data_IF_736175950605
#
_entry.id   IF_736175950605
#
_cell.length_a   1.000
_cell.length_b   1.000
_cell.length_c   1.000
_cell.angle_alpha   90.00
_cell.angle_beta   90.00
_cell.angle_gamma   90.00
#
_symmetry.space_group_name_H-M   'P 1'
#
loop_
_entity.id
_entity.type
_entity.pdbx_description
1 polymer ?
#
# COMPACT_ATOMS: atom_id res chain seq x y z
N UNK A 1 1.74 -1.48 -20.13
CA UNK A 1 1.02 -2.76 -19.66
C UNK A 1 -0.21 -2.79 -19.96
N UNK A 2 -0.76 -3.90 -20.09
CA UNK A 2 -2.25 -4.28 -20.95
C UNK A 2 -3.19 -4.87 -19.11
N UNK A 3 -3.54 -4.27 -19.05
CA UNK A 3 -4.28 -4.78 -17.84
C UNK A 3 -5.93 -4.64 -17.87
N UNK A 4 -6.68 -5.65 -18.17
CA UNK A 4 -8.01 -5.34 -18.37
C UNK A 4 -8.55 -5.58 -16.57
N UNK A 5 -9.19 -4.15 -16.70
CA UNK A 5 -10.28 -3.97 -15.19
C UNK A 5 -11.43 -4.91 -15.20
N UNK A 6 -11.26 -6.01 -14.56
CA UNK A 6 -12.02 -6.61 -14.04
C UNK A 6 -12.64 -6.87 -12.41
N UNK A 7 -13.17 -5.68 -12.53
CA UNK A 7 -13.40 -5.53 -10.84
C UNK A 7 -15.29 -5.73 -10.38
N UNK A 8 -15.62 -6.56 -10.21
CA UNK A 8 -17.14 -7.13 -10.27
C UNK A 8 -17.53 -7.42 -8.68
N UNK A 9 -17.28 -7.44 -7.75
CA UNK A 9 -17.12 -8.41 -6.46
C UNK A 9 -16.22 -7.68 -5.70
N UNK A 10 -16.31 -7.80 -4.34
CA UNK A 10 -15.48 -7.36 -3.05
C UNK A 10 -15.46 -9.24 -2.47
N UNK A 11 -15.50 -10.63 -2.76
CA UNK A 11 -15.67 -11.15 -2.30
C UNK A 11 -14.78 -12.29 -2.81
N UNK A 12 -14.88 -12.46 -4.28
CA UNK A 12 -14.16 -13.60 -4.92
C UNK A 12 -12.94 -13.07 -4.84
N UNK A 13 -11.95 -14.29 -5.46
CA UNK A 13 -10.60 -14.23 -5.52
C UNK A 13 -9.74 -12.94 -6.13
N UNK A 14 -8.89 -12.43 -5.30
CA UNK A 14 -8.10 -11.44 -6.15
C UNK A 14 -6.91 -11.77 -7.04
N UNK A 15 -7.00 -10.98 -8.45
CA UNK A 15 -6.11 -11.20 -9.13
C UNK A 15 -5.06 -10.27 -9.47
N UNK A 16 -5.23 -9.07 -9.48
CA UNK A 16 -4.71 -8.02 -9.38
C UNK A 16 -4.95 -7.25 -8.46
N UNK A 17 -4.02 -5.69 -7.79
CA UNK A 17 -4.39 -4.91 -7.21
C UNK A 17 -2.88 -3.88 -7.53
N UNK A 18 -3.73 -2.66 -6.89
CA UNK A 18 -2.23 -1.89 -7.19
C UNK A 18 -2.48 -1.18 -6.24
N UNK A 19 -1.28 -0.72 -5.59
CA UNK A 19 -0.92 -0.61 -4.36
C UNK A 19 0.39 1.00 -4.21
N UNK A 20 0.85 1.33 -3.26
CA UNK A 20 1.65 2.46 -3.39
C UNK A 20 2.02 3.05 -1.74
N UNK A 21 3.76 2.52 -2.07
CA UNK A 21 4.39 2.64 -1.29
C UNK A 21 4.49 3.49 -0.27
N UNK A 22 4.89 3.27 1.30
CA UNK A 22 4.55 4.80 1.95
C UNK A 22 5.48 5.69 1.87
N UNK A 23 5.25 6.88 1.47
CA UNK A 23 5.93 8.10 1.10
C UNK A 23 7.32 8.30 2.22
N UNK A 24 8.14 8.84 1.09
CA UNK A 24 9.70 8.93 1.41
C UNK A 24 9.32 10.01 2.94
N UNK A 25 8.31 11.42 2.72
CA UNK A 25 8.38 12.62 3.51
C UNK A 25 7.55 11.74 4.86
N UNK A 26 8.56 12.14 5.84
CA UNK A 26 8.51 11.90 7.43
C UNK A 26 7.53 12.38 7.74
N UNK A 27 6.58 11.79 8.80
CA UNK A 27 5.53 11.91 10.03
C UNK A 27 5.64 12.00 11.07
N UNK A 28 6.57 13.19 11.77
CA UNK A 28 7.73 11.99 13.02
C UNK A 28 7.04 13.16 13.82
N UNK A 29 5.62 13.78 13.93
CA UNK A 29 5.10 14.50 15.32
C UNK A 29 3.36 15.03 14.44
N UNK A 30 3.01 15.32 15.91
CA UNK A 30 1.58 15.10 15.82
C UNK A 30 1.35 16.43 15.13
N UNK A 31 1.89 17.06 14.73
CA UNK A 31 1.53 18.28 14.02
C UNK A 31 1.68 18.26 12.77
N UNK A 32 3.07 17.10 12.02
CA UNK A 32 3.05 16.77 10.69
C UNK A 32 2.02 15.98 10.38
N UNK A 33 1.74 14.91 11.33
CA UNK A 33 0.11 14.39 11.32
C UNK A 33 -0.95 14.98 10.95
N UNK A 34 -1.28 15.95 11.67
CA UNK A 34 -2.51 16.94 11.12
C UNK A 34 -2.48 17.65 10.11
N UNK A 35 -1.06 18.07 9.33
CA UNK A 35 -0.86 18.81 8.40
C UNK A 35 -1.13 17.78 7.01
N UNK A 36 -0.90 16.59 7.16
CA UNK A 36 -1.53 15.55 6.64
C UNK A 36 -2.62 14.93 6.81
N UNK A 37 -3.47 15.42 7.18
CA UNK A 37 -4.81 14.63 7.91
C UNK A 37 -4.70 13.18 8.44
N UNK A 38 -3.72 13.20 8.85
CA UNK A 38 -3.22 11.68 9.40
C UNK A 38 -4.27 11.77 11.19
N UNK A 39 -4.28 10.74 12.13
CA UNK A 39 -4.13 10.83 13.11
C UNK A 39 -3.50 10.54 14.57
N UNK A 40 -2.06 10.17 13.80
CA UNK A 40 -0.94 9.83 14.59
C UNK A 40 0.40 10.14 13.60
N UNK A 41 1.84 10.30 14.53
CA UNK A 41 2.97 10.25 13.51
C UNK A 41 2.93 8.49 13.66
N UNK A 42 3.91 8.56 12.09
CA UNK A 42 4.22 7.64 11.46
C UNK A 42 5.58 6.56 11.49
N UNK A 43 5.65 5.70 12.15
CA UNK A 43 6.74 4.89 12.58
C UNK A 43 7.42 4.70 10.89
N UNK A 44 7.83 5.40 10.27
CA UNK A 44 8.80 5.00 9.04
C UNK A 44 9.22 3.94 8.22
N UNK A 45 10.24 3.13 9.10
CA UNK A 45 10.55 1.78 9.39
C UNK A 45 9.78 0.67 8.98
N UNK A 46 8.99 0.66 10.38
CA UNK A 46 7.77 0.17 10.60
C UNK A 46 7.41 -0.10 9.45
N UNK A 47 6.44 1.11 9.33
CA UNK A 47 5.67 1.06 8.10
C UNK A 47 6.19 0.63 6.50
N UNK A 48 7.20 0.75 5.83
CA UNK A 48 7.93 0.10 5.04
C UNK A 48 8.12 -1.27 5.14
N UNK A 49 8.41 -1.87 6.10
CA UNK A 49 8.31 -3.01 6.66
C UNK A 49 7.08 -3.99 6.25
N UNK A 50 6.12 -3.13 7.14
CA UNK A 50 4.80 -4.04 7.31
C UNK A 50 4.24 -3.85 5.62
N UNK A 51 4.20 -2.73 4.66
CA UNK A 51 4.25 -2.62 3.59
C UNK A 51 4.83 -3.60 2.71
N UNK A 52 5.76 -3.90 2.92
CA UNK A 52 7.11 -5.14 2.14
C UNK A 52 6.01 -6.41 2.39
N UNK A 53 6.19 -6.78 3.83
CA UNK A 53 5.34 -8.06 3.92
C UNK A 53 3.80 -8.13 3.51
N UNK A 54 3.35 -7.30 3.34
CA UNK A 54 1.99 -7.34 2.70
C UNK A 54 2.05 -7.66 1.45
N UNK A 55 2.88 -6.86 0.31
CA UNK A 55 3.29 -6.81 -0.57
C UNK A 55 3.22 -8.97 -0.82
N UNK A 56 5.00 -8.71 -0.34
CA UNK A 56 5.05 -10.91 -0.01
C UNK A 56 4.14 -11.46 0.09
N UNK A 57 3.33 -11.59 0.79
CA UNK A 57 1.91 -12.23 1.39
C UNK A 57 0.86 -12.41 0.21
N UNK A 58 0.76 -11.04 -0.69
CA UNK A 58 0.03 -11.10 -1.99
C UNK A 58 0.58 -11.84 -2.71
N UNK A 59 1.73 -11.80 -3.30
CA UNK A 59 2.27 -11.73 -4.19
C UNK A 59 2.46 -13.88 -4.42
N UNK A 60 2.56 -14.35 -3.01
CA UNK A 60 2.83 -15.18 -2.31
C UNK A 60 1.45 -15.95 -2.69
N UNK A 61 0.44 -15.39 -2.60
CA UNK A 61 -1.18 -15.80 -2.53
C UNK A 61 -1.41 -16.13 -4.42
N UNK A 62 -0.50 -15.40 -4.61
CA UNK A 62 -0.58 -15.79 -6.44
C UNK A 62 -1.30 -14.20 -6.94
N UNK A 63 -1.34 -13.17 -6.30
CA UNK A 63 -1.81 -12.03 -6.57
C UNK A 63 -0.79 -10.87 -6.70
N UNK A 64 -1.27 -10.47 -8.23
CA UNK A 64 -0.17 -9.40 -9.18
C UNK A 64 -0.20 -8.03 -8.78
N UNK A 65 0.79 -7.44 -8.11
CA UNK A 65 0.74 -6.41 -7.32
C UNK A 65 1.36 -5.32 -8.44
N UNK A 66 0.95 -4.25 -8.28
CA UNK A 66 1.41 -3.06 -9.44
C UNK A 66 1.63 -2.23 -8.55
N UNK A 67 3.23 -1.66 -8.07
CA UNK A 67 3.22 -0.24 -7.48
C UNK A 67 2.84 0.60 -8.65
N UNK A 68 2.22 1.65 -7.42
CA UNK A 68 1.72 2.90 -8.53
C UNK A 68 2.78 4.02 -8.68
N UNK A 69 3.82 4.20 -8.65
CA UNK A 69 4.95 4.55 -8.62
C UNK A 69 5.88 4.40 -9.54
N UNK A 70 5.96 2.99 -10.38
CA UNK A 70 6.27 2.12 -11.37
C UNK A 70 5.76 2.41 -12.74
#
# INVERSE_FOLDING_TARGET
>A
MDVQLNCWNESDELKCVVVCSPAEIDVPNQQAAKDVQWEKPVAQEKARKNHQDMINAMEQAGVRVIDYAD
#
